data_IF_676325415489
#
_entry.id   IF_676325415489
#
_cell.length_a   1.000
_cell.length_b   1.000
_cell.length_c   1.000
_cell.angle_alpha   90.00
_cell.angle_beta   90.00
_cell.angle_gamma   90.00
#
_symmetry.space_group_name_H-M   'P 1'
#
loop_
_entity.id
_entity.type
_entity.pdbx_description
1 polymer ?
#
# COMPACT_ATOMS: atom_id res chain seq x y z
N UNK A 1 21.28 -2.04 -7.24
CA UNK A 1 19.94 -2.46 -8.44
C UNK A 1 18.76 -2.57 -7.22
N UNK A 2 17.82 -1.90 -7.78
CA UNK A 2 16.34 -1.83 -6.99
C UNK A 2 16.10 -3.10 -7.39
N UNK A 3 15.40 -3.64 -5.93
CA UNK A 3 15.19 -5.06 -6.16
C UNK A 3 13.85 -5.26 -5.83
N UNK A 4 12.98 -4.22 -6.42
CA UNK A 4 11.86 -4.26 -7.02
C UNK A 4 11.05 -4.52 -8.31
N UNK A 5 12.38 -4.27 -9.47
CA UNK A 5 12.85 -4.86 -10.55
C UNK A 5 13.47 -6.07 -10.92
N UNK A 6 13.17 -7.13 -9.94
CA UNK A 6 12.93 -8.23 -10.36
C UNK A 6 11.71 -8.89 -10.78
N UNK A 7 12.03 -10.34 -11.30
CA UNK A 7 11.08 -11.43 -11.77
C UNK A 7 10.02 -11.88 -10.40
N UNK A 8 10.98 -12.23 -9.51
CA UNK A 8 10.67 -12.87 -8.18
C UNK A 8 9.91 -12.00 -7.48
N UNK A 9 10.14 -10.54 -7.47
CA UNK A 9 9.38 -10.01 -6.17
C UNK A 9 8.27 -9.68 -7.36
N UNK A 10 8.21 -9.36 -8.60
CA UNK A 10 6.72 -9.10 -9.19
C UNK A 10 5.98 -10.44 -8.66
N UNK A 11 6.46 -11.55 -8.79
CA UNK A 11 5.92 -12.92 -8.73
C UNK A 11 4.88 -12.67 -7.45
N UNK A 12 6.17 -12.70 -6.34
CA UNK A 12 6.21 -12.73 -5.07
C UNK A 12 4.33 -11.52 -4.62
N UNK A 13 4.60 -10.70 -5.40
CA UNK A 13 3.41 -9.42 -5.42
C UNK A 13 2.32 -9.46 -5.51
N UNK A 14 2.15 -9.85 -6.68
CA UNK A 14 1.16 -10.39 -7.52
C UNK A 14 0.36 -11.81 -6.58
N UNK A 15 1.45 -12.29 -6.10
CA UNK A 15 0.57 -13.58 -4.50
C UNK A 15 0.34 -12.64 -3.96
N UNK A 16 0.98 -12.11 -3.01
CA UNK A 16 0.45 -11.09 -2.08
C UNK A 16 -0.80 -10.19 -2.31
N UNK A 17 -0.89 -9.31 -3.25
CA UNK A 17 -1.71 -8.98 -3.35
C UNK A 17 -3.13 -9.49 -4.20
N UNK A 18 -3.53 -10.45 -5.29
CA UNK A 18 -4.08 -11.06 -5.41
C UNK A 18 -4.87 -12.64 -5.70
N UNK A 19 -3.76 -13.33 -4.45
CA UNK A 19 -4.01 -14.76 -4.93
C UNK A 19 -5.16 -14.81 -3.44
N UNK A 20 -5.77 -15.61 -3.25
CA UNK A 20 -6.95 -16.53 -2.20
C UNK A 20 -6.30 -16.60 -0.92
N UNK A 21 -6.68 -16.27 -0.25
CA UNK A 21 -6.28 -16.80 1.42
C UNK A 21 -6.03 -18.34 1.34
N UNK A 22 -6.46 -19.37 0.87
CA UNK A 22 -6.44 -20.83 0.41
C UNK A 22 -5.04 -21.00 -0.52
N UNK A 23 -4.84 -19.99 -0.98
CA UNK A 23 -3.51 -19.89 -2.23
C UNK A 23 -2.24 -19.48 -1.57
N UNK A 24 -2.23 -19.09 -0.06
CA UNK A 24 -1.55 -17.96 0.77
C UNK A 24 -0.87 -18.64 1.54
N UNK A 25 -1.99 -19.13 2.07
CA UNK A 25 -2.18 -19.89 3.91
C UNK A 25 -1.77 -21.58 3.88
N UNK A 26 -0.63 -21.99 4.49
CA UNK A 26 -0.56 -23.29 4.36
C UNK A 26 -1.30 -24.32 4.87
N UNK A 27 -1.69 -24.84 4.17
CA UNK A 27 -2.87 -26.30 4.95
C UNK A 27 -2.39 -26.35 6.76
N UNK A 28 -3.47 -26.55 7.10
CA UNK A 28 -3.32 -26.61 8.93
C UNK A 28 -3.04 -25.71 9.65
N UNK A 29 -2.76 -24.45 9.10
CA UNK A 29 -2.86 -23.40 10.19
C UNK A 29 -4.23 -22.35 9.38
N UNK A 30 -4.93 -22.63 9.56
CA UNK A 30 -6.15 -21.58 9.55
C UNK A 30 -6.27 -20.14 10.22
N UNK A 31 -5.75 -20.38 11.18
CA UNK A 31 -5.59 -18.73 11.96
C UNK A 31 -4.92 -17.81 11.24
N UNK A 32 -3.76 -18.25 10.24
CA UNK A 32 -3.46 -16.94 9.41
C UNK A 32 -4.19 -16.50 8.27
N UNK A 33 -5.51 -17.22 8.40
CA UNK A 33 -6.32 -16.77 6.83
C UNK A 33 -6.71 -15.12 7.19
N UNK A 34 -6.91 -14.48 8.48
CA UNK A 34 -6.52 -13.24 8.66
C UNK A 34 -5.77 -12.37 8.32
N UNK A 35 -4.84 -13.26 8.03
CA UNK A 35 -3.37 -12.13 7.22
C UNK A 35 -3.38 -12.18 6.35
N UNK A 36 -4.48 -12.95 5.32
CA UNK A 36 -4.32 -12.48 3.77
C UNK A 36 -5.31 -11.47 3.63
N UNK A 37 -4.95 -11.24 2.63
CA UNK A 37 -6.12 -10.44 1.39
C UNK A 37 -5.44 -8.87 1.85
N UNK A 38 -3.68 -8.41 2.69
CA UNK A 38 -3.63 -7.46 3.00
C UNK A 38 -4.16 -6.28 2.15
N UNK A 39 -4.05 -6.29 1.06
CA UNK A 39 -3.66 -4.93 -0.40
C UNK A 39 -5.77 -4.16 -0.18
N UNK A 40 -6.55 -5.54 -0.01
CA UNK A 40 -7.80 -5.79 -0.44
C UNK A 40 -8.53 -4.84 1.20
N UNK A 41 -7.95 -5.54 2.61
CA UNK A 41 -8.42 -5.11 3.70
C UNK A 41 -7.96 -3.77 4.27
N UNK A 42 -6.36 -3.63 3.80
CA UNK A 42 -5.96 -2.06 4.46
C UNK A 42 -7.11 -0.89 3.15
N UNK A 43 -8.05 -1.06 2.44
CA UNK A 43 -8.56 -0.18 2.02
C UNK A 43 -10.46 -0.42 2.77
N UNK A 44 -10.85 -1.96 2.62
CA UNK A 44 -11.44 -2.09 2.88
C UNK A 44 -11.88 -1.63 4.67
N UNK A 45 -11.13 -1.88 5.59
CA UNK A 45 -11.15 -2.17 6.45
C UNK A 45 -10.85 -0.28 7.13
N UNK A 46 -10.09 0.74 6.68
CA UNK A 46 -9.70 1.68 7.30
C UNK A 46 -10.32 3.12 6.04
N UNK A 47 -10.98 2.92 5.44
CA UNK A 47 -11.90 3.92 4.29
C UNK A 47 -12.92 3.90 5.23
N UNK A 48 -13.63 5.63 5.20
CA UNK A 48 -14.27 5.81 5.66
C UNK A 48 -15.25 6.04 5.24
N UNK A 49 -15.74 5.59 4.19
CA UNK A 49 -16.94 5.89 3.31
C UNK A 49 -17.92 6.78 3.29
N UNK A 50 -18.62 6.74 4.65
CA UNK A 50 -19.77 7.86 4.75
C UNK A 50 -18.96 9.48 4.65
N UNK A 51 -17.57 9.86 4.59
CA UNK A 51 -16.91 11.02 4.39
C UNK A 51 -16.72 11.18 3.05
N UNK A 52 -16.87 10.14 2.27
CA UNK A 52 -16.50 10.87 0.68
C UNK A 52 -17.89 10.82 -0.15
N UNK A 53 -17.15 11.98 -0.97
CA UNK A 53 -18.22 12.99 -1.89
C UNK A 53 -18.75 11.70 -2.86
N UNK A 54 -19.62 12.34 -3.78
CA UNK A 54 -20.07 11.41 -4.75
C UNK A 54 -19.31 10.61 -5.64
N UNK A 55 -18.38 11.85 -6.44
CA UNK A 55 -16.86 11.78 -7.29
C UNK A 55 -16.09 12.00 -6.70
N UNK A 56 -15.80 11.32 -5.53
CA UNK A 56 -14.51 10.82 -4.67
C UNK A 56 -13.54 10.25 -5.30
N UNK A 57 -11.99 10.77 -5.72
CA UNK A 57 -11.10 10.76 -6.13
C UNK A 57 -9.72 10.36 -5.30
N UNK A 58 -9.20 9.31 -5.78
CA UNK A 58 -8.10 8.53 -5.02
C UNK A 58 -6.63 8.67 -5.39
N UNK A 59 -5.85 8.65 -4.18
CA UNK A 59 -4.47 8.27 -4.92
C UNK A 59 -3.89 7.30 -4.04
N UNK A 60 -3.10 5.99 -4.72
CA UNK A 60 -2.27 4.68 -4.26
C UNK A 60 -1.00 5.35 -4.22
N UNK A 61 -0.24 5.51 -2.96
CA UNK A 61 1.01 5.80 -3.57
C UNK A 61 1.79 4.26 -2.81
N UNK A 62 2.56 4.22 -3.50
CA UNK A 62 3.39 2.82 -3.33
C UNK A 62 2.31 1.37 -3.65
N UNK A 63 1.57 2.02 -4.38
CA UNK A 63 0.59 0.78 -4.95
C UNK A 63 1.03 -0.70 -5.36
N UNK A 64 1.88 -0.85 -5.84
CA UNK A 64 2.89 -2.22 -6.33
C UNK A 64 2.24 -2.26 -7.66
N UNK A 65 1.66 -3.97 -7.33
CA UNK A 65 0.86 -4.53 -8.49
C UNK A 65 -0.42 -4.07 -8.70
N UNK A 66 -0.94 -3.08 -7.29
CA UNK A 66 -2.38 -2.23 -8.26
C UNK A 66 -3.52 -2.75 -6.94
N UNK A 67 -3.60 -3.70 -6.65
CA UNK A 67 -4.94 -4.48 -5.70
C UNK A 67 -5.64 -3.40 -5.14
N UNK A 68 -4.83 -2.42 -4.23
CA UNK A 68 -5.29 -1.91 -3.53
C UNK A 68 -6.12 -0.22 -4.10
N UNK A 69 -5.73 -0.10 -5.34
CA UNK A 69 -6.06 0.89 -6.27
C UNK A 69 -7.20 0.26 -6.92
N UNK A 70 -7.73 -1.03 -7.17
CA UNK A 70 -8.72 -1.73 -7.86
C UNK A 70 -9.96 -1.65 -6.78
N UNK A 71 -9.39 -1.98 -5.32
CA UNK A 71 -10.93 -1.75 -4.09
C UNK A 71 -10.94 -0.55 -3.52
N UNK A 72 -10.12 0.58 -3.72
CA UNK A 72 -10.60 1.91 -4.04
C UNK A 72 -11.36 2.33 -4.79
N UNK A 73 -11.35 1.71 -6.54
CA UNK A 73 -12.31 2.13 -7.24
C UNK A 73 -13.83 1.33 -7.09
N UNK A 74 -13.89 0.84 -5.84
CA UNK A 74 -15.39 0.28 -5.76
C UNK A 74 -16.21 1.47 -5.18
N UNK A 75 -15.17 2.32 -4.65
CA UNK A 75 -15.93 3.51 -3.67
C UNK A 75 -15.34 4.67 -4.59
N UNK A 76 -14.36 5.27 -5.45
CA UNK A 76 -14.07 6.32 -5.90
C UNK A 76 -14.54 6.35 -7.27
N UNK A 77 -14.28 7.48 -7.97
CA UNK A 77 -14.75 7.39 -9.23
C UNK A 77 -13.58 7.85 -10.54
N UNK A 78 -12.54 8.16 -10.00
CA UNK A 78 -11.27 7.92 -9.91
C UNK A 78 -10.77 7.68 -9.42
N UNK A 79 -9.06 6.62 -9.88
CA UNK A 79 -7.89 6.42 -8.67
C UNK A 79 -6.48 6.18 -9.34
N UNK A 80 -5.86 6.86 -8.74
CA UNK A 80 -4.40 6.67 -9.78
C UNK A 80 -3.71 5.90 -8.87
N UNK A 81 -2.77 4.78 -9.30
CA UNK A 81 -2.01 4.61 -8.40
C UNK A 81 -0.59 4.79 -8.87
N UNK A 82 0.13 4.98 -7.98
CA UNK A 82 1.77 5.40 -8.29
C UNK A 82 3.00 4.28 -7.71
N UNK A 83 3.56 4.27 -8.48
CA UNK A 83 4.73 3.24 -7.94
C UNK A 83 6.34 3.39 -8.39
N UNK A 84 7.20 3.38 -7.81
CA UNK A 84 8.59 3.59 -8.35
C UNK A 84 8.56 2.78 -8.97
N UNK A 85 8.25 1.18 -9.16
CA UNK A 85 8.82 -0.14 -9.65
C UNK A 85 8.17 0.31 -11.45
N UNK A 86 9.03 0.17 -12.04
CA UNK A 86 8.21 0.05 -13.68
C UNK A 86 7.53 -1.36 -14.29
N UNK A 87 7.54 -2.38 -13.28
CA UNK A 87 7.64 -3.49 -13.77
C UNK A 87 6.67 -3.88 -12.60
N UNK A 88 6.28 -3.58 -11.29
CA UNK A 88 5.41 -3.22 -10.58
C UNK A 88 4.09 -2.62 -11.40
N UNK A 89 4.24 -1.24 -11.59
CA UNK A 89 3.22 -0.68 -12.66
C UNK A 89 2.84 -1.25 -14.30
N UNK A 90 4.15 -2.18 -14.81
CA UNK A 90 3.71 -3.02 -15.50
C UNK A 90 2.93 -3.90 -15.41
N UNK A 91 2.68 -4.57 -14.20
CA UNK A 91 2.12 -5.85 -14.12
C UNK A 91 0.94 -5.30 -13.25
N UNK A 92 0.81 -4.04 -12.96
CA UNK A 92 -0.52 -3.71 -12.57
C UNK A 92 -1.70 -3.18 -13.72
N UNK A 93 -1.11 -2.60 -14.89
CA UNK A 93 -1.37 -1.91 -16.16
C UNK A 93 -2.06 -3.52 -16.80
N UNK A 94 -1.16 -4.66 -16.87
CA UNK A 94 -1.90 -5.46 -17.62
C UNK A 94 -2.63 -6.49 -16.72
N UNK A 95 -3.10 -6.06 -15.20
CA UNK A 95 -4.09 -6.80 -14.76
C UNK A 95 -5.03 -5.57 -14.75
N UNK A 96 -5.08 -4.78 -15.30
CA UNK A 96 -6.30 -3.56 -15.40
C UNK A 96 -6.76 -3.88 -16.65
N UNK A 97 -5.90 -4.68 -17.45
CA UNK A 97 -6.30 -4.73 -19.12
C UNK A 97 -6.93 -5.84 -19.67
N UNK A 98 -6.19 -6.91 -18.73
CA UNK A 98 -7.44 -8.44 -18.46
C UNK A 98 -7.82 -9.04 -17.74
N UNK A 99 -7.92 -8.26 -16.82
CA UNK A 99 -8.40 -8.20 -15.33
C UNK A 99 -9.02 -9.74 -14.57
N UNK A 100 -8.03 -10.04 -14.68
CA UNK A 100 -7.11 -11.13 -13.63
C UNK A 100 -6.01 -10.67 -13.87
N UNK A 101 -5.11 -11.55 -12.76
CA UNK A 101 -3.23 -11.89 -12.30
C UNK A 101 -3.01 -13.19 -12.70
N UNK A 102 -2.17 -12.90 -13.50
CA UNK A 102 -0.89 -14.36 -13.72
C UNK A 102 0.03 -14.78 -13.28
N UNK A 103 0.48 -15.63 -12.19
CA UNK A 103 1.69 -15.67 -11.60
C UNK A 103 2.16 -16.65 -10.95
N UNK A 104 3.36 -17.17 -10.84
CA UNK A 104 4.25 -18.26 -10.26
C UNK A 104 4.29 -18.68 -8.57
N UNK A 105 3.34 -19.24 -8.04
CA UNK A 105 3.54 -19.40 -6.67
C UNK A 105 4.29 -20.79 -6.75
N UNK A 106 5.93 -19.87 -5.71
CA UNK A 106 7.07 -20.81 -5.77
C UNK A 106 6.83 -21.82 -4.71
N UNK A 107 7.16 -23.36 -5.03
CA UNK A 107 6.63 -24.20 -3.82
C UNK A 107 7.87 -24.57 -3.44
N UNK A 108 9.12 -24.91 -4.06
CA UNK A 108 10.05 -25.15 -3.42
C UNK A 108 11.37 -25.28 -4.71
N UNK A 109 12.59 -24.42 -4.36
CA UNK A 109 13.62 -24.70 -5.48
C UNK A 109 13.06 -23.41 -6.59
N UNK A 110 13.02 -24.45 -8.07
CA UNK A 110 12.44 -24.35 -9.38
C UNK A 110 11.17 -24.80 -9.46
N UNK A 111 10.45 -25.16 -8.42
CA UNK A 111 9.51 -25.89 -8.59
C UNK A 111 8.17 -24.91 -8.36
N UNK A 112 7.34 -24.25 -9.04
CA UNK A 112 5.97 -23.15 -9.11
C UNK A 112 4.99 -24.46 -9.41
N UNK A 113 4.08 -23.13 -8.91
CA UNK A 113 2.28 -23.65 -9.54
C UNK A 113 1.78 -22.32 -10.30
N UNK A 114 1.50 -22.68 -11.45
CA UNK A 114 0.58 -21.41 -12.07
C UNK A 114 -0.36 -21.36 -11.95
N UNK A 115 -1.06 -19.94 -11.51
CA UNK A 115 -2.24 -19.59 -11.23
C UNK A 115 -2.65 -18.49 -11.68
N UNK A 116 -4.07 -18.04 -11.57
CA UNK A 116 -4.65 -16.95 -12.22
C UNK A 116 -5.89 -16.49 -11.69
N UNK A 117 -6.04 -15.14 -11.27
CA UNK A 117 -7.31 -14.80 -10.08
C UNK A 117 -7.49 -13.38 -10.70
N UNK A 118 -8.88 -13.87 -11.11
CA UNK A 118 -10.15 -12.75 -11.44
C UNK A 118 -10.23 -11.32 -10.69
N UNK A 119 -10.05 -10.39 -10.77
CA UNK A 119 -10.60 -9.41 -10.10
C UNK A 119 -12.50 -9.65 -10.07
N UNK A 120 -12.55 -9.26 -9.03
CA UNK A 120 -14.23 -8.90 -8.87
C UNK A 120 -14.95 -8.01 -9.81
N UNK A 121 -16.08 -8.80 -10.69
CA UNK A 121 -16.76 -7.98 -11.42
C UNK A 121 -17.10 -6.77 -11.19
N UNK A 122 -17.77 -6.65 -9.62
CA UNK A 122 -18.14 -5.07 -9.79
C UNK A 122 -17.24 -4.50 -9.74
N UNK A 123 -15.70 -4.27 -9.64
CA UNK A 123 -14.98 -2.85 -9.60
C UNK A 123 -14.51 -2.79 -11.02
N UNK A 124 -15.20 -1.31 -11.09
CA UNK A 124 -15.00 -0.97 -12.65
C UNK A 124 -13.16 -0.33 -13.16
N UNK A 125 -12.75 -1.36 -13.51
CA UNK A 125 -11.12 -0.99 -13.80
C UNK A 125 -11.10 0.04 -14.69
N UNK A 126 -12.41 0.68 -15.05
CA UNK A 126 -11.82 2.02 -16.17
C UNK A 126 -11.32 3.31 -14.95
N UNK A 127 -11.86 3.17 -13.83
CA UNK A 127 -11.94 4.46 -13.07
C UNK A 127 -10.13 4.34 -12.53
N UNK A 128 -9.44 3.44 -12.44
CA UNK A 128 -7.44 3.20 -12.61
C UNK A 128 -7.05 3.60 -13.44
N UNK A 129 -6.15 4.11 -13.12
CA UNK A 129 -4.82 4.21 -14.03
C UNK A 129 -3.92 4.51 -13.35
N UNK A 130 -2.21 3.86 -13.78
CA UNK A 130 -1.52 3.20 -13.38
C UNK A 130 -0.47 4.36 -13.37
N UNK A 131 0.31 4.62 -13.14
CA UNK A 131 1.91 6.23 -13.54
C UNK A 131 3.01 5.76 -12.84
N UNK A 132 4.30 5.36 -12.88
CA UNK A 132 5.47 5.06 -12.41
C UNK A 132 5.53 6.72 -11.85
N UNK A 133 6.07 6.82 -10.75
CA UNK A 133 6.65 7.86 -9.94
C UNK A 133 7.17 7.53 -8.51
N UNK A 134 7.47 8.91 -8.30
CA UNK A 134 8.54 8.73 -6.61
C UNK A 134 7.45 9.40 -5.84
N UNK A 135 7.21 8.68 -4.90
CA UNK A 135 6.77 9.47 -3.49
C UNK A 135 6.85 10.42 -3.11
N UNK A 136 8.17 10.76 -2.96
CA UNK A 136 9.10 11.81 -2.46
C UNK A 136 8.74 13.20 -3.28
N UNK A 137 8.30 12.90 -4.74
CA UNK A 137 8.57 13.63 -5.94
C UNK A 137 7.17 13.75 -6.83
N UNK A 138 6.13 13.63 -6.24
CA UNK A 138 4.73 13.56 -6.70
C UNK A 138 4.37 14.48 -7.34
N UNK A 139 4.72 16.00 -6.96
CA UNK A 139 4.55 17.19 -7.63
C UNK A 139 4.82 17.46 -8.84
N UNK A 140 6.42 16.46 -9.03
CA UNK A 140 7.14 16.48 -10.77
C UNK A 140 6.30 15.62 -11.51
N UNK A 141 4.98 14.40 -11.06
CA UNK A 141 4.65 13.81 -11.70
C UNK A 141 3.51 14.08 -12.61
N UNK A 142 3.39 13.50 -14.04
CA UNK A 142 2.24 13.93 -14.80
C UNK A 142 1.05 13.50 -14.26
N UNK A 143 0.74 13.52 -12.93
CA UNK A 143 -0.33 13.27 -11.90
C UNK A 143 -1.00 14.69 -11.77
N UNK A 144 -2.31 14.93 -11.71
CA UNK A 144 -3.31 16.10 -11.98
C UNK A 144 -3.22 16.31 -10.27
N UNK A 145 -2.39 17.14 -9.62
CA UNK A 145 -2.63 16.87 -8.08
C UNK A 145 -3.05 17.92 -8.23
N UNK A 146 -3.52 19.33 -8.88
CA UNK A 146 -3.84 20.62 -8.62
C UNK A 146 -4.80 20.65 -8.00
N UNK A 147 -5.81 19.56 -8.45
CA UNK A 147 -7.41 19.65 -7.14
C UNK A 147 -7.70 18.53 -6.43
N UNK A 148 -6.27 18.55 -5.73
CA UNK A 148 -6.14 17.33 -4.51
C UNK A 148 -6.92 15.99 -4.70
N UNK A 149 -6.86 15.39 -3.39
CA UNK A 149 -7.36 14.11 -3.80
C UNK A 149 -8.55 13.45 -2.80
N UNK A 150 -9.32 13.19 -2.40
CA UNK A 150 -10.38 13.00 -1.16
C UNK A 150 -10.43 12.07 -0.48
N UNK A 151 -9.25 10.82 -1.24
CA UNK A 151 -8.46 9.74 -0.24
C UNK A 151 -7.00 10.04 -0.80
N UNK A 152 -6.02 9.64 -0.01
CA UNK A 152 -4.92 9.47 -0.25
C UNK A 152 -4.58 7.98 0.65
N UNK A 153 -4.03 7.17 0.24
CA UNK A 153 -3.49 5.45 0.69
C UNK A 153 -2.12 5.54 0.38
N UNK A 154 -1.39 5.07 1.39
CA UNK A 154 0.30 4.45 1.44
C UNK A 154 -0.08 3.57 2.68
N UNK A 155 0.54 2.41 2.12
CA UNK A 155 0.59 0.77 2.50
C UNK A 155 1.76 0.54 2.40
N UNK A 156 2.54 0.30 3.76
CA UNK A 156 3.44 -0.42 4.08
C UNK A 156 4.71 0.61 3.40
N UNK A 157 4.43 1.65 3.09
CA UNK A 157 5.08 2.92 2.06
C UNK A 157 6.31 3.81 2.92
N UNK A 158 5.76 4.42 4.41
CA UNK A 158 6.72 4.90 4.87
C UNK A 158 8.21 4.98 5.12
N UNK A 159 8.19 3.17 5.75
CA UNK A 159 9.54 2.77 6.14
C UNK A 159 10.53 2.27 5.42
N UNK A 160 10.12 2.58 4.04
CA UNK A 160 10.66 2.49 2.71
C UNK A 160 11.35 3.32 1.73
N UNK A 161 10.66 4.55 2.16
CA UNK A 161 11.17 6.10 1.60
C UNK A 161 12.74 6.05 2.55
N UNK A 162 13.60 6.61 1.09
CA UNK A 162 14.90 7.50 1.98
C UNK A 162 14.69 8.81 2.49
N UNK A 163 13.51 8.81 2.47
CA UNK A 163 13.03 10.53 3.32
C UNK A 163 11.89 10.32 3.44
N UNK A 164 11.24 9.92 4.61
CA UNK A 164 9.61 9.62 5.00
C UNK A 164 9.04 11.08 5.42
N UNK A 165 9.86 12.10 5.61
CA UNK A 165 9.29 13.28 5.83
C UNK A 165 9.10 14.48 5.01
N UNK A 166 10.15 14.28 3.55
CA UNK A 166 9.97 14.72 2.25
C UNK A 166 8.19 13.85 2.21
N UNK A 167 8.04 12.61 1.85
CA UNK A 167 6.62 12.70 1.70
C UNK A 167 5.64 13.37 2.37
N UNK A 168 5.64 13.13 3.55
CA UNK A 168 4.63 13.46 4.52
C UNK A 168 4.38 15.22 4.66
N UNK A 169 5.54 16.09 4.33
CA UNK A 169 5.36 17.23 3.91
C UNK A 169 4.18 17.74 2.57
N UNK A 170 4.36 16.60 1.68
CA UNK A 170 3.50 16.74 0.35
C UNK A 170 2.13 16.18 0.89
N UNK A 171 1.55 15.96 1.56
CA UNK A 171 0.40 15.40 1.82
C UNK A 171 -0.64 16.69 2.20
N UNK A 172 -0.28 17.61 2.07
CA UNK A 172 -1.55 18.55 2.76
C UNK A 172 -1.53 19.26 1.19
N UNK A 173 -1.25 19.23 0.13
CA UNK A 173 -1.35 19.29 -0.66
C UNK A 173 -2.00 18.55 -1.86
N UNK A 174 -1.76 16.98 -1.33
CA UNK A 174 -2.48 16.03 -2.05
C UNK A 174 -3.93 15.64 -1.66
N UNK A 175 -3.75 15.77 -0.01
CA UNK A 175 -5.40 15.64 0.25
C UNK A 175 -5.71 16.89 0.36
N UNK A 176 -7.58 16.99 -0.19
CA UNK A 176 -8.06 17.81 0.00
C UNK A 176 -8.77 18.11 1.50
N UNK A 177 -8.95 18.94 1.66
CA UNK A 177 -10.12 19.65 3.41
C UNK A 177 -10.85 18.71 3.31
N UNK A 178 -11.11 18.41 4.92
CA UNK A 178 -12.19 16.73 4.74
C UNK A 178 -11.76 15.85 4.38
N UNK A 179 -10.43 15.56 3.54
CA UNK A 179 -9.83 14.35 2.79
C UNK A 179 -9.50 13.54 3.63
N UNK A 180 -9.26 12.19 3.44
CA UNK A 180 -8.95 11.06 4.19
C UNK A 180 -7.42 10.96 3.37
N UNK A 181 -6.16 10.19 4.75
CA UNK A 181 -4.97 9.79 4.50
C UNK A 181 -5.44 8.36 4.80
N UNK A 182 -4.74 7.15 4.49
CA UNK A 182 -4.87 6.02 5.08
C UNK A 182 -3.55 5.67 5.02
N UNK A 183 -3.02 5.66 6.26
CA UNK A 183 -1.01 4.66 6.38
C UNK A 183 -1.40 3.74 6.83
N UNK A 184 -0.56 2.62 6.50
CA UNK A 184 -0.18 1.94 6.94
C UNK A 184 1.06 1.53 7.27
N UNK A 185 1.72 0.79 8.15
CA UNK A 185 3.25 0.33 8.51
C UNK A 185 3.49 -0.44 9.41
N UNK A 186 4.64 -1.38 8.96
CA UNK A 186 5.07 -2.38 9.96
C UNK A 186 6.44 -2.01 10.98
N UNK A 187 6.35 -0.28 10.35
CA UNK A 187 7.02 0.26 10.98
C UNK A 187 8.77 -0.69 11.04
N UNK A 188 9.07 -1.47 9.90
CA UNK A 188 10.42 -2.29 10.47
C UNK A 188 11.17 -0.95 9.40
N UNK A 189 12.05 -0.07 10.36
CA UNK A 189 13.03 0.81 9.99
C UNK A 189 14.41 0.28 9.65
N UNK A 190 14.86 0.16 8.68
CA UNK A 190 16.21 -0.36 8.10
C UNK A 190 16.96 0.52 7.33
N UNK A 191 18.05 0.68 7.14
CA UNK A 191 18.89 1.54 6.43
C UNK A 191 19.80 1.27 5.20
N UNK A 192 19.05 0.04 5.11
CA UNK A 192 18.90 -0.21 3.49
C UNK A 192 17.88 0.48 2.30
N UNK A 193 16.75 1.00 3.38
CA UNK A 193 15.42 1.71 2.64
C UNK A 193 15.54 3.34 3.33
N UNK A 194 15.97 3.49 4.54
CA UNK A 194 15.70 4.45 5.34
C UNK A 194 16.89 4.89 6.12
N UNK A 195 17.79 5.55 5.83
CA UNK A 195 19.00 6.47 6.42
C UNK A 195 18.64 6.57 8.27
N UNK A 196 19.23 6.15 8.97
CA UNK A 196 18.77 6.11 10.40
C UNK A 196 18.29 7.47 10.82
N UNK A 197 18.81 9.15 10.51
CA UNK A 197 18.53 9.98 10.89
C UNK A 197 16.96 10.12 10.30
N UNK A 198 16.50 9.61 9.42
CA UNK A 198 15.42 9.90 8.51
C UNK A 198 14.46 9.19 9.26
N UNK A 199 14.32 8.28 10.02
CA UNK A 199 13.57 7.35 10.92
C UNK A 199 12.17 8.12 11.56
N UNK A 200 11.16 7.82 11.44
CA UNK A 200 10.37 8.58 12.42
C UNK A 200 9.82 8.04 13.42
N UNK A 201 10.81 7.03 14.07
CA UNK A 201 10.15 6.65 15.49
C UNK A 201 11.28 5.21 15.44
N UNK A 202 11.17 4.76 17.18
CA UNK A 202 12.51 3.42 17.13
C UNK A 202 13.42 4.06 18.00
N UNK A 203 13.53 5.04 18.37
CA UNK A 203 14.24 5.59 18.95
C UNK A 203 14.59 6.07 19.97
N UNK A 204 15.51 6.44 21.17
CA UNK A 204 15.35 7.72 22.53
C UNK A 204 16.16 8.70 22.00
N UNK A 205 14.66 9.81 22.06
CA UNK A 205 15.33 11.12 22.76
C UNK A 205 14.88 11.99 23.76
N UNK A 206 16.21 12.10 23.88
CA UNK A 206 16.43 13.04 25.56
C UNK A 206 15.96 11.49 26.48
N UNK A 207 16.36 10.38 26.67
CA UNK A 207 15.70 9.31 27.28
C UNK A 207 14.50 8.91 27.05
N UNK A 208 13.82 9.54 25.95
CA UNK A 208 12.51 9.23 25.77
C UNK A 208 12.15 8.06 24.92
N UNK A 209 11.30 7.21 24.65
CA UNK A 209 11.00 6.84 23.74
C UNK A 209 10.44 7.25 22.51
N UNK A 210 10.95 7.08 20.78
CA UNK A 210 9.73 8.21 20.11
C UNK A 210 9.42 7.47 19.38
N UNK A 211 7.79 6.98 19.32
CA UNK A 211 7.12 6.14 18.27
C UNK A 211 6.90 6.88 16.95
N UNK A 212 6.56 6.00 16.25
CA UNK A 212 6.49 7.00 14.49
C UNK A 212 4.67 7.03 14.92
N UNK A 213 3.93 6.56 15.71
CA UNK A 213 2.96 6.89 15.39
C UNK A 213 2.59 8.97 16.10
N UNK A 214 3.34 8.66 17.53
CA UNK A 214 4.07 9.81 17.90
C UNK A 214 4.44 11.23 17.14
N UNK A 215 5.20 10.47 16.16
CA UNK A 215 6.10 11.45 14.99
C UNK A 215 4.95 11.48 14.18
N UNK A 216 4.28 10.71 13.67
CA UNK A 216 2.96 11.09 12.70
C UNK A 216 2.15 12.27 12.99
N UNK A 217 1.91 11.85 14.30
CA UNK A 217 1.15 12.87 14.82
C UNK A 217 1.53 14.28 14.91
N UNK A 218 3.25 14.98 15.17
CA UNK A 218 3.66 15.70 15.34
C UNK A 218 4.03 16.43 13.96
N UNK A 219 4.09 15.25 12.70
CA UNK A 219 4.36 16.19 11.66
C UNK A 219 3.29 16.23 10.81
N UNK A 220 2.44 15.97 11.06
CA UNK A 220 0.77 15.78 10.24
C UNK A 220 0.01 17.09 10.95
N UNK A 221 0.28 18.06 11.45
CA UNK A 221 -0.54 19.44 11.97
C UNK A 221 -1.87 20.07 11.21
N UNK A 222 -1.99 19.38 10.15
CA UNK A 222 -3.03 19.53 9.45
C UNK A 222 -3.72 18.85 9.41
N UNK A 223 -4.05 17.51 10.16
CA UNK A 223 -4.84 16.64 9.90
C UNK A 223 -4.82 16.17 11.51
N UNK A 224 -5.81 15.20 11.62
CA UNK A 224 -6.71 14.47 12.96
C UNK A 224 -6.72 13.26 12.81
N UNK A 225 -6.01 12.48 13.43
CA UNK A 225 -6.00 11.17 13.53
C UNK A 225 -7.69 10.51 13.94
N UNK A 226 -8.39 9.97 13.26
CA UNK A 226 -9.95 9.59 13.71
C UNK A 226 -9.63 8.16 14.13
N UNK A 227 -8.82 7.17 13.91
CA UNK A 227 -8.34 5.84 14.02
C UNK A 227 -7.48 4.89 13.85
N UNK A 228 -6.53 4.05 14.68
CA UNK A 228 -6.00 2.79 14.15
C UNK A 228 -6.18 1.87 14.43
N UNK A 229 -5.77 1.31 13.60
CA UNK A 229 -5.86 -0.61 13.84
C UNK A 229 -4.96 -1.95 13.62
N UNK A 230 -4.79 -2.66 14.11
CA UNK A 230 -3.67 -3.34 13.36
C UNK A 230 -3.89 -4.61 12.67
N UNK A 231 -3.67 -4.50 11.58
CA UNK A 231 -3.49 -5.28 10.25
C UNK A 231 -2.79 -5.95 10.18
N UNK A 232 -2.81 -7.71 10.54
CA UNK A 232 -1.78 -8.24 10.30
C UNK A 232 -1.85 -8.75 8.91
N UNK A 233 -0.30 -9.19 8.38
CA UNK A 233 -0.47 -9.95 7.44
C UNK A 233 0.66 -11.01 6.64
N UNK A 234 0.79 -11.68 5.61
CA UNK A 234 1.72 -12.87 5.35
C UNK A 234 1.70 -12.69 4.28
N UNK A 235 3.33 -12.53 3.69
CA UNK A 235 3.72 -12.42 2.57
C UNK A 235 4.52 -13.86 2.51
N UNK A 236 4.00 -14.83 1.52
CA UNK A 236 4.47 -16.55 1.29
C UNK A 236 5.78 -16.21 0.58
N UNK A 237 6.78 -16.19 0.74
CA UNK A 237 8.16 -16.49 -0.39
C UNK A 237 8.36 -18.43 -1.01
N UNK A 238 7.81 -19.02 -0.08
CA UNK A 238 7.66 -20.05 -0.79
C UNK A 238 6.92 -21.27 0.02
N UNK A 239 6.61 -22.86 0.03
CA UNK A 239 5.74 -23.92 0.43
C UNK A 239 6.04 -23.98 2.06
N UNK A 240 7.25 -23.65 2.51
CA UNK A 240 7.61 -23.72 3.87
C UNK A 240 7.84 -22.49 4.49
N UNK A 241 8.09 -21.34 4.08
CA UNK A 241 8.98 -19.80 4.29
C UNK A 241 8.23 -18.75 4.22
N UNK A 242 7.62 -18.02 5.25
CA UNK A 242 6.24 -17.05 5.16
C UNK A 242 7.05 -16.06 5.97
N UNK A 243 6.72 -14.47 5.92
CA UNK A 243 6.75 -13.39 6.62
C UNK A 243 5.45 -13.17 6.75
N UNK A 244 5.21 -13.10 8.21
CA UNK A 244 4.27 -13.01 9.30
C UNK A 244 4.13 -11.33 9.68
N UNK A 245 3.86 -10.24 9.56
CA UNK A 245 3.64 -9.22 10.34
C UNK A 245 2.71 -8.24 10.65
N UNK A 246 2.90 -7.59 11.72
CA UNK A 246 1.51 -6.48 12.02
C UNK A 246 1.75 -5.28 11.33
N UNK A 247 0.72 -4.57 10.61
CA UNK A 247 1.17 -3.16 10.29
C UNK A 247 0.11 -2.24 10.97
N UNK A 248 0.52 -1.29 11.83
CA UNK A 248 -0.80 -0.32 11.95
C UNK A 248 -0.86 0.04 11.63
N UNK A 249 -2.03 0.55 11.16
CA UNK A 249 -3.18 0.64 10.16
C UNK A 249 -3.41 2.60 10.72
N UNK A 250 -3.87 3.78 10.18
CA UNK A 250 -4.05 4.96 10.94
C UNK A 250 -4.75 5.72 9.64
N UNK A 251 -5.93 5.93 9.87
CA UNK A 251 -6.89 7.22 9.38
C UNK A 251 -6.70 8.64 9.83
N UNK A 252 -7.05 9.16 8.93
CA UNK A 252 -6.37 10.60 9.38
C UNK A 252 -7.32 11.83 8.09
N UNK A 253 -8.18 12.71 8.87
CA UNK A 253 -9.07 13.49 8.21
C UNK A 253 -7.89 14.90 7.71
N UNK A 254 -8.12 15.87 6.94
CA UNK A 254 -7.39 16.88 7.00
C UNK A 254 -8.37 17.90 7.02
N UNK A 255 -7.95 18.97 7.72
CA UNK A 255 -8.81 20.11 8.79
C UNK A 255 -9.00 20.95 7.84
#
# INVERSE_FOLDING_TARGET
MNPYETDKLVAEYLLFHYASPEQVVPPGVPEMMASADFAVRSVARMLQTDLLPRNARALDVGCAVGRSSFELARHCTEVVGVDFSHRFIAAARAVKESGYAEFNRCEEGHLATALRNFLPSEIDRRRVRFETGDAMHLESSSIRINDGFDVVHAANLIDRLSDPLRFLRQLPALVKPGGQLILTSPYTWLEDYTPQANWLGGFYENERPVTTLERLQRELPDFLLLTTQDLPFLIREHARKYQWSIAQASVWVRR
#
